data_IF_712523036663
#
_entry.id   IF_712523036663
#
_cell.length_a   1.000
_cell.length_b   1.000
_cell.length_c   1.000
_cell.angle_alpha   90.00
_cell.angle_beta   90.00
_cell.angle_gamma   90.00
#
_symmetry.space_group_name_H-M   'P 1'
#
loop_
_entity.id
_entity.type
_entity.pdbx_description
1 polymer ?
#
# COMPACT_ATOMS: atom_id res chain seq x y z
N UNK A 1 10.62 20.57 6.04
CA UNK A 1 9.54 20.58 4.90
C UNK A 1 9.32 20.28 3.91
N UNK A 2 10.58 19.66 3.05
CA UNK A 2 11.12 18.86 2.09
C UNK A 2 10.53 17.44 2.33
N UNK A 3 10.65 16.64 3.53
CA UNK A 3 10.71 15.29 4.01
C UNK A 3 9.49 15.17 4.00
N UNK A 4 8.63 16.11 4.35
CA UNK A 4 6.64 16.00 4.15
C UNK A 4 6.17 15.61 2.56
N UNK A 5 7.04 16.30 2.05
CA UNK A 5 6.65 16.83 0.53
C UNK A 5 6.93 15.21 -0.04
N UNK A 6 7.99 14.75 0.32
CA UNK A 6 9.11 13.64 -0.46
C UNK A 6 8.11 12.22 -0.35
N UNK A 7 7.15 11.81 1.21
CA UNK A 7 6.68 11.04 1.48
C UNK A 7 5.20 11.41 0.42
N UNK A 8 4.28 12.35 0.88
CA UNK A 8 3.48 12.81 0.63
C UNK A 8 3.18 12.50 -0.92
N UNK A 9 3.83 12.31 -1.47
CA UNK A 9 3.71 11.89 -3.57
C UNK A 9 3.33 10.80 -3.91
N UNK A 10 3.96 9.79 -2.60
CA UNK A 10 3.18 8.13 -2.92
C UNK A 10 2.59 8.03 -2.21
N UNK A 11 2.27 8.52 -0.97
CA UNK A 11 0.68 8.06 -0.34
C UNK A 11 -0.37 8.65 -0.65
N UNK A 12 -0.26 9.96 -1.38
CA UNK A 12 -1.42 10.72 -2.16
C UNK A 12 -1.67 9.65 -4.09
N UNK A 13 -0.66 9.36 -3.99
CA UNK A 13 -0.71 8.66 -5.45
C UNK A 13 -1.18 7.13 -5.27
N UNK A 14 -1.20 6.28 -4.49
CA UNK A 14 -2.10 5.09 -3.97
C UNK A 14 -3.07 5.22 -3.79
N UNK A 15 -3.83 6.25 -2.98
CA UNK A 15 -4.63 6.11 -2.28
C UNK A 15 -5.82 6.71 -3.40
N UNK A 16 -5.29 8.07 -4.04
CA UNK A 16 -6.14 8.32 -4.51
C UNK A 16 -6.36 7.43 -6.32
N UNK A 17 -5.41 6.70 -6.73
CA UNK A 17 -5.51 6.29 -7.42
C UNK A 17 -6.39 4.83 -7.73
N UNK A 18 -5.89 3.82 -6.26
CA UNK A 18 -7.39 3.24 -5.71
C UNK A 18 -8.63 4.00 -5.46
N UNK A 19 -8.71 4.92 -4.84
CA UNK A 19 -10.27 5.46 -5.10
C UNK A 19 -10.88 5.57 -5.98
N UNK A 20 -10.17 6.35 -6.86
CA UNK A 20 -10.89 6.30 -8.49
C UNK A 20 -10.97 4.71 -9.20
N UNK A 21 -10.34 3.96 -8.65
CA UNK A 21 -10.29 2.90 -9.25
C UNK A 21 -11.73 2.21 -8.65
N UNK A 22 -12.01 1.92 -8.09
CA UNK A 22 -12.96 1.48 -7.08
C UNK A 22 -14.02 1.77 -6.94
N UNK A 23 -14.50 3.21 -6.93
CA UNK A 23 -15.62 3.80 -7.25
C UNK A 23 -16.02 3.72 -8.11
N UNK A 24 -15.86 3.53 -9.65
CA UNK A 24 -16.75 3.15 -10.84
C UNK A 24 -17.48 1.88 -10.73
N UNK A 25 -16.24 1.04 -9.49
CA UNK A 25 -17.12 -0.32 -9.83
C UNK A 25 -18.08 -0.69 -8.63
N UNK A 26 -17.89 0.19 -7.45
CA UNK A 26 -19.27 0.22 -6.54
C UNK A 26 -20.29 0.66 -7.07
N UNK A 27 -20.39 1.92 -7.73
CA UNK A 27 -21.24 2.12 -8.61
C UNK A 27 -21.81 1.73 -9.80
N UNK A 28 -21.86 0.83 -10.31
CA UNK A 28 -21.76 0.43 -11.78
C UNK A 28 -23.03 -0.24 -11.66
N UNK A 29 -23.96 0.14 -12.48
CA UNK A 29 -25.70 0.43 -12.56
C UNK A 29 -25.49 -0.39 -13.86
N UNK A 30 -26.41 -1.72 -14.48
CA UNK A 30 -26.39 -2.49 -15.83
C UNK A 30 -25.92 -4.20 -15.82
N UNK A 31 -26.38 -4.65 -17.03
CA UNK A 31 -25.91 -5.94 -17.33
C UNK A 31 -24.20 -6.57 -16.19
N UNK A 32 -24.44 -7.85 -16.03
CA UNK A 32 -23.39 -8.34 -14.96
C UNK A 32 -22.90 -7.18 -14.09
N UNK A 33 -23.51 -6.02 -13.26
CA UNK A 33 -23.40 -5.46 -11.81
C UNK A 33 -23.42 -5.92 -10.95
N UNK A 34 -24.30 -7.69 -11.31
CA UNK A 34 -23.41 -8.04 -9.54
C UNK A 34 -22.18 -8.64 -9.95
N UNK A 35 -21.87 -9.20 -11.05
CA UNK A 35 -20.67 -9.54 -10.98
C UNK A 35 -19.79 -8.55 -10.62
N UNK A 36 -19.46 -7.46 -11.18
CA UNK A 36 -18.60 -6.57 -10.59
C UNK A 36 -18.87 -5.50 -9.63
N UNK A 37 -20.01 -5.67 -8.87
CA UNK A 37 -20.39 -5.36 -7.58
C UNK A 37 -19.80 -6.21 -5.91
N UNK A 38 -19.83 -7.66 -6.93
CA UNK A 38 -18.99 -9.00 -5.90
C UNK A 38 -17.86 -9.05 -5.99
N UNK A 39 -16.93 -8.36 -6.82
CA UNK A 39 -15.60 -8.22 -7.23
C UNK A 39 -15.10 -6.83 -6.56
N UNK A 40 -15.81 -6.03 -6.53
CA UNK A 40 -15.84 -5.14 -5.84
C UNK A 40 -15.65 -4.73 -4.27
N UNK A 41 -16.63 -5.58 -4.33
CA UNK A 41 -16.86 -5.31 -2.26
C UNK A 41 -15.35 -6.88 -1.91
N UNK A 42 -15.55 -7.59 -2.57
CA UNK A 42 -14.22 -8.39 -2.02
C UNK A 42 -13.33 -8.00 -2.25
N UNK A 43 -12.87 -7.11 -3.00
CA UNK A 43 -11.04 -6.31 -3.24
C UNK A 43 -11.33 -5.34 -2.24
N UNK A 44 -12.08 -4.77 -2.31
CA UNK A 44 -12.27 -3.38 -1.40
C UNK A 44 -12.15 -4.04 0.30
N UNK A 45 -12.87 -4.95 0.68
CA UNK A 45 -12.77 -5.52 2.43
C UNK A 45 -11.42 -6.57 2.23
N UNK A 46 -10.57 -7.21 0.98
CA UNK A 46 -9.91 -7.80 0.93
C UNK A 46 -8.43 -6.77 1.18
N UNK A 47 -8.48 -5.31 0.37
CA UNK A 47 -7.68 -4.59 0.82
C UNK A 47 -7.62 -3.61 2.15
N UNK A 48 -8.49 -3.44 2.91
CA UNK A 48 -8.80 -3.03 4.30
C UNK A 48 -8.23 -4.42 4.97
N UNK A 49 -8.36 -5.80 5.06
CA UNK A 49 -7.65 -6.99 6.05
C UNK A 49 -6.45 -6.65 5.69
N UNK A 50 -5.78 -7.01 4.31
CA UNK A 50 -4.45 -6.88 3.66
C UNK A 50 -3.82 -5.78 4.45
N UNK A 51 -4.50 -4.26 4.70
CA UNK A 51 -3.33 -3.38 4.99
C UNK A 51 -2.99 -3.67 6.56
N UNK A 52 -4.21 -3.95 7.30
CA UNK A 52 -3.92 -4.48 9.01
C UNK A 52 -3.23 -5.55 8.69
N UNK A 53 -3.52 -6.66 8.25
CA UNK A 53 -2.42 -8.06 8.23
C UNK A 53 -1.00 -7.86 7.99
N UNK A 54 -1.16 -7.04 6.75
CA UNK A 54 0.34 -6.77 6.22
C UNK A 54 1.43 -6.19 7.25
N UNK A 55 0.29 -5.33 7.88
CA UNK A 55 1.49 -4.21 8.46
C UNK A 55 2.25 -4.89 9.41
N UNK A 56 1.24 -6.21 10.21
CA UNK A 56 1.87 -6.85 11.51
C UNK A 56 2.53 -7.76 11.13
N UNK A 57 1.76 -8.48 9.58
CA UNK A 57 2.65 -9.84 9.43
C UNK A 57 4.03 -9.54 8.90
N UNK A 58 3.99 -8.41 8.00
CA UNK A 58 5.42 -8.58 7.56
C UNK A 58 6.95 -8.09 8.11
N UNK A 59 6.84 -7.21 9.02
CA UNK A 59 8.05 -7.23 10.42
C UNK A 59 8.15 -8.41 10.64
N UNK A 60 7.33 -9.38 11.35
CA UNK A 60 6.97 -10.12 12.00
C UNK A 60 8.03 -11.06 11.37
N UNK A 61 8.05 -11.67 9.79
CA UNK A 61 8.26 -12.51 9.05
C UNK A 61 9.77 -11.82 8.70
N UNK A 62 9.50 -10.41 8.35
CA UNK A 62 11.14 -10.15 8.31
C UNK A 62 12.27 -10.53 9.35
N UNK A 63 11.78 -9.90 10.63
CA UNK A 63 12.40 -10.55 11.82
C UNK A 63 12.56 -12.03 11.72
N UNK A 64 11.31 -13.05 11.62
CA UNK A 64 12.09 -14.42 11.47
C UNK A 64 12.97 -14.89 10.40
N UNK A 65 12.50 -14.47 9.29
CA UNK A 65 13.53 -14.38 7.97
C UNK A 65 15.02 -13.62 8.59
N UNK A 66 15.42 -12.92 9.08
CA UNK A 66 16.38 -12.10 9.32
C UNK A 66 17.09 -12.41 10.50
N UNK A 67 16.45 -13.27 11.37
CA UNK A 67 17.11 -14.04 12.61
C UNK A 67 18.38 -14.55 12.95
N UNK A 68 18.19 -15.40 11.36
CA UNK A 68 19.65 -16.38 10.48
C UNK A 68 20.55 -15.57 10.20
N UNK A 69 20.13 -14.12 9.43
CA UNK A 69 21.00 -13.52 8.19
C UNK A 69 21.43 -12.64 9.14
N UNK A 70 22.98 -12.34 9.06
CA UNK A 70 23.18 -10.69 10.20
C UNK A 70 23.00 -9.58 8.96
N UNK A 71 22.73 -8.85 10.02
CA UNK A 71 21.96 -7.36 9.81
C UNK A 71 22.77 -6.70 8.33
N UNK A 72 22.36 -6.72 7.18
CA UNK A 72 22.72 -5.92 6.15
C UNK A 72 22.76 -4.35 6.55
N UNK A 73 23.85 -3.74 6.99
CA UNK A 73 23.54 -2.12 7.52
C UNK A 73 22.40 -1.38 6.79
N UNK A 74 21.42 -1.48 7.83
CA UNK A 74 19.78 -0.29 7.12
C UNK A 74 20.92 1.00 6.26
N UNK A 75 20.47 0.81 4.78
CA UNK A 75 20.73 1.43 4.07
C UNK A 75 21.08 2.67 4.16
N UNK A 76 21.89 4.11 4.17
CA UNK A 76 21.84 5.02 4.63
C UNK A 76 20.31 5.92 4.41
N UNK A 77 19.83 6.56 5.11
CA UNK A 77 18.50 7.30 4.32
C UNK A 77 19.02 8.55 4.61
N UNK A 78 20.34 8.90 3.86
CA UNK A 78 20.78 10.12 3.23
C UNK A 78 22.38 10.93 2.62
N UNK A 79 21.77 10.25 1.28
CA UNK A 79 22.26 10.24 -0.01
C UNK A 79 21.97 11.90 -0.29
N UNK A 80 20.66 12.43 -0.72
CA UNK A 80 19.72 13.16 -0.96
C UNK A 80 20.33 14.89 -0.35
N UNK A 81 21.01 14.76 0.56
CA UNK A 81 21.42 16.23 1.37
C UNK A 81 23.22 17.03 0.79
N UNK A 82 23.46 15.82 -0.11
CA UNK A 82 25.02 15.74 -0.64
C UNK A 82 25.18 16.84 -2.27
N UNK A 83 23.99 16.46 -2.26
CA UNK A 83 23.95 16.75 -4.11
C UNK A 83 23.30 17.97 -4.55
N UNK A 84 22.18 18.92 -3.02
CA UNK A 84 21.47 20.16 -3.59
C UNK A 84 23.07 21.31 -2.75
#
# INVERSE_FOLDING_TARGET
LEAARLRFRPIVMTSLAFVLGVVPLVLASGAGAAARRSMGTGVFGGMLVATFVATIFIPLFFVLLTRGRAKPAAAPAGIEERIA
#
